data_IF_544239544347
#
_entry.id   IF_544239544347
#
_cell.length_a   1.000
_cell.length_b   1.000
_cell.length_c   1.000
_cell.angle_alpha   90.00
_cell.angle_beta   90.00
_cell.angle_gamma   90.00
#
_symmetry.space_group_name_H-M   'P 1'
#
loop_
_entity.id
_entity.type
_entity.pdbx_description
1 polymer ?
#
# COMPACT_ATOMS: atom_id res chain seq x y z
N UNK A 1 -15.95 17.16 -17.77
CA UNK A 1 -16.05 16.50 -16.81
C UNK A 1 -14.35 15.28 -16.91
N UNK A 2 -14.61 14.61 -18.34
CA UNK A 2 -14.05 13.33 -18.03
C UNK A 2 -12.34 13.90 -17.92
N UNK A 3 -11.90 14.40 -18.25
CA UNK A 3 -10.10 14.90 -18.27
C UNK A 3 -9.49 14.77 -17.37
N UNK A 4 -10.60 15.72 -16.00
CA UNK A 4 -10.99 16.13 -14.85
C UNK A 4 -10.72 14.70 -13.97
N UNK A 5 -11.60 13.96 -14.02
CA UNK A 5 -11.73 12.60 -13.43
C UNK A 5 -10.36 11.35 -13.80
N UNK A 6 -10.07 11.51 -14.92
CA UNK A 6 -8.72 11.07 -15.03
C UNK A 6 -7.36 11.58 -14.80
N UNK A 7 -7.14 12.59 -14.37
CA UNK A 7 -6.38 13.22 -14.28
C UNK A 7 -6.35 13.17 -12.64
N UNK A 8 -7.42 12.86 -11.84
CA UNK A 8 -7.98 13.10 -10.24
C UNK A 8 -7.32 11.50 -10.26
N UNK A 9 -7.96 10.84 -10.95
CA UNK A 9 -7.49 8.78 -10.87
C UNK A 9 -6.19 8.78 -10.52
N UNK A 10 -5.77 9.64 -11.48
CA UNK A 10 -4.02 9.23 -11.73
C UNK A 10 -3.24 10.16 -10.89
N UNK A 11 -3.35 11.15 -10.31
CA UNK A 11 -3.07 11.70 -9.05
C UNK A 11 -2.95 11.01 -7.63
N UNK A 12 -4.53 10.32 -7.52
CA UNK A 12 -4.64 9.17 -6.29
C UNK A 12 -4.34 8.33 -6.30
N UNK A 13 -3.97 7.59 -7.33
CA UNK A 13 -3.08 6.34 -7.70
C UNK A 13 -1.45 6.99 -6.77
N UNK A 14 -1.14 7.71 -7.63
CA UNK A 14 0.58 8.59 -7.20
C UNK A 14 0.55 8.63 -5.74
N UNK A 15 -0.34 9.66 -5.13
CA UNK A 15 -0.35 9.49 -4.43
C UNK A 15 -0.22 8.56 -3.31
N UNK A 16 -1.21 8.38 -3.17
CA UNK A 16 -1.49 6.47 -2.48
C UNK A 16 -0.01 5.78 -2.79
N UNK A 17 0.14 5.79 -3.66
CA UNK A 17 1.46 4.77 -4.39
C UNK A 17 2.90 5.65 -3.16
N UNK A 18 2.89 6.47 -3.61
CA UNK A 18 4.77 7.04 -3.06
C UNK A 18 5.20 6.62 -1.66
N UNK A 19 4.09 6.76 -0.34
CA UNK A 19 4.84 6.61 0.63
C UNK A 19 4.94 5.39 0.84
N UNK A 20 4.65 4.11 0.17
CA UNK A 20 4.99 2.87 0.37
C UNK A 20 5.80 2.38 -0.04
N UNK A 21 6.05 2.75 -1.96
CA UNK A 21 7.03 2.89 -2.53
C UNK A 21 8.10 3.36 -1.83
N UNK A 22 8.03 4.40 -1.12
CA UNK A 22 9.60 5.31 -0.27
C UNK A 22 9.77 4.25 0.87
N UNK A 23 9.00 3.57 1.67
CA UNK A 23 9.08 2.40 2.38
C UNK A 23 9.73 1.15 1.96
N UNK A 24 9.45 0.64 0.88
CA UNK A 24 9.66 -0.45 0.08
C UNK A 24 11.35 -0.04 0.02
N UNK A 25 11.76 1.18 -0.99
CA UNK A 25 12.73 0.81 -1.37
C UNK A 25 13.90 1.12 -0.04
N UNK A 26 13.61 1.44 1.15
CA UNK A 26 14.80 1.13 2.30
C UNK A 26 15.09 -0.22 2.64
N UNK A 27 14.10 -0.73 2.57
CA UNK A 27 13.75 -2.54 2.68
C UNK A 27 15.03 -3.37 2.12
N UNK A 28 15.54 -3.03 0.56
CA UNK A 28 16.31 -3.72 0.52
C UNK A 28 18.14 -2.99 0.11
N UNK A 29 18.96 -4.43 0.39
CA UNK A 29 19.98 -3.76 0.27
C UNK A 29 20.86 -3.96 -1.10
N UNK A 30 20.17 -5.40 -1.60
CA UNK A 30 20.97 -5.93 -3.16
C UNK A 30 19.13 -6.41 -3.66
N UNK A 31 19.96 -7.02 -4.95
CA UNK A 31 19.13 -7.86 -5.68
C UNK A 31 18.54 -8.67 -5.07
N UNK A 32 16.86 -8.99 -4.29
CA UNK A 32 16.26 -10.20 -3.81
C UNK A 32 17.18 -10.22 -2.98
N UNK A 33 17.54 -9.15 -1.58
CA UNK A 33 18.42 -9.00 -0.37
C UNK A 33 17.43 -8.27 0.30
N UNK A 34 17.12 -8.75 1.40
CA UNK A 34 16.62 -7.58 2.66
C UNK A 34 17.20 -7.32 3.44
N UNK A 35 17.65 -6.13 3.69
CA UNK A 35 18.04 -5.77 5.35
C UNK A 35 18.30 -6.30 6.11
N UNK A 36 19.47 -6.58 6.81
CA UNK A 36 18.85 -7.31 8.11
C UNK A 36 18.01 -6.27 9.05
N UNK A 37 18.22 -4.77 9.19
CA UNK A 37 17.23 -4.36 9.61
C UNK A 37 15.93 -4.32 9.90
N UNK A 38 15.50 -4.99 8.65
CA UNK A 38 14.04 -4.98 8.29
C UNK A 38 13.53 -6.17 8.66
N UNK A 39 14.33 -7.25 9.00
CA UNK A 39 13.92 -8.58 9.39
C UNK A 39 14.00 -8.55 10.81
N UNK A 40 15.20 -7.68 11.53
CA UNK A 40 14.12 -6.95 13.20
C UNK A 40 13.70 -6.63 13.24
N UNK A 41 13.11 -5.81 12.31
CA UNK A 41 11.84 -4.97 12.80
C UNK A 41 10.67 -5.62 12.86
N UNK A 42 10.60 -6.42 11.90
CA UNK A 42 9.51 -7.38 11.92
C UNK A 42 9.28 -8.43 13.22
N UNK A 43 10.65 -9.23 13.62
CA UNK A 43 11.04 -10.02 14.47
C UNK A 43 10.77 -9.09 16.07
N UNK A 44 11.10 -7.72 16.28
CA UNK A 44 11.15 -7.44 17.88
C UNK A 44 10.34 -6.02 17.67
N UNK A 45 10.16 -5.04 16.86
CA UNK A 45 9.47 -4.18 16.76
C UNK A 45 8.17 -3.96 16.14
N UNK A 46 7.67 -4.08 15.35
CA UNK A 46 6.50 -4.51 14.45
C UNK A 46 5.17 -5.75 14.98
N UNK A 47 4.63 -5.29 16.32
CA UNK A 47 3.88 -5.71 16.77
C UNK A 47 2.38 -5.07 16.79
N UNK A 48 1.67 -6.13 16.02
CA UNK A 48 0.42 -5.30 15.84
C UNK A 48 -0.52 -5.89 17.31
N UNK A 49 -1.06 -4.33 17.36
CA UNK A 49 -1.93 -4.33 18.45
C UNK A 49 -3.64 -4.75 18.34
N UNK A 50 -4.23 -5.23 18.65
CA UNK A 50 -5.66 -5.55 18.53
C UNK A 50 -6.34 -5.82 19.34
N UNK A 51 -7.76 -4.84 19.66
CA UNK A 51 -8.30 -4.95 21.06
C UNK A 51 -7.15 -4.92 22.87
N UNK A 52 -6.76 -4.13 22.09
CA UNK A 52 -6.06 -3.02 23.59
C UNK A 52 -4.77 -4.01 23.86
N UNK A 53 -4.06 -5.90 22.91
CA UNK A 53 -3.56 -6.08 23.25
C UNK A 53 -2.50 -6.04 22.30
N UNK A 54 -1.31 -6.28 22.61
CA UNK A 54 -0.37 -6.20 21.43
C UNK A 54 0.10 -7.87 21.70
N UNK A 55 0.31 -8.08 19.84
CA UNK A 55 0.63 -9.83 20.15
C UNK A 55 2.10 -9.67 19.03
N UNK A 56 2.82 -10.51 19.17
CA UNK A 56 3.94 -10.78 18.42
C UNK A 56 3.37 -11.15 16.80
N UNK A 57 4.44 -10.84 15.61
CA UNK A 57 4.42 -10.92 14.31
C UNK A 57 4.26 -12.28 14.16
N UNK A 58 3.22 -12.73 13.62
CA UNK A 58 3.05 -14.04 13.07
C UNK A 58 3.98 -14.59 12.13
N UNK A 59 4.68 -15.24 11.89
CA UNK A 59 5.86 -15.60 11.22
C UNK A 59 6.94 -14.19 10.55
N UNK A 60 7.62 -13.69 11.58
CA UNK A 60 7.93 -12.33 11.04
C UNK A 60 8.77 -12.23 10.09
N UNK A 61 9.33 -13.65 9.37
CA UNK A 61 10.45 -13.64 8.12
C UNK A 61 9.55 -13.22 6.91
N UNK A 62 8.62 -14.59 7.08
CA UNK A 62 7.43 -14.24 6.00
C UNK A 62 6.72 -13.04 5.39
N UNK A 63 6.41 -12.26 6.80
CA UNK A 63 5.91 -11.25 7.03
C UNK A 63 6.79 -10.07 6.15
N UNK A 64 8.21 -9.90 6.46
CA UNK A 64 8.99 -8.91 6.31
C UNK A 64 8.96 -9.03 4.45
N UNK A 65 9.13 -10.46 3.93
CA UNK A 65 9.36 -10.73 2.80
C UNK A 65 8.25 -9.88 2.50
N UNK A 66 6.71 -10.39 2.37
CA UNK A 66 5.68 -10.40 1.93
C UNK A 66 5.22 -8.72 1.74
N UNK A 67 5.54 -7.59 3.29
CA UNK A 67 5.26 -6.68 3.01
C UNK A 67 6.78 -5.85 2.29
N UNK A 68 7.84 -6.59 2.06
CA UNK A 68 8.75 -5.81 1.25
C UNK A 68 8.32 -5.89 -0.42
N UNK A 69 8.00 -6.69 -0.63
CA UNK A 69 7.59 -7.38 -2.37
C UNK A 69 6.12 -6.35 -2.31
N UNK A 70 5.33 -6.13 -1.56
CA UNK A 70 4.06 -5.64 -1.56
C UNK A 70 4.76 -4.20 -1.66
N UNK A 71 4.91 -3.34 -0.69
CA UNK A 71 5.78 -1.77 -1.22
C UNK A 71 5.92 -1.70 -2.06
N UNK A 72 6.54 -2.63 -3.36
CA UNK A 72 7.04 -2.30 -4.17
C UNK A 72 5.97 -2.74 -5.58
N UNK A 73 5.59 -3.77 -5.76
CA UNK A 73 4.60 -4.66 -6.65
C UNK A 73 3.46 -4.11 -6.83
N UNK A 74 2.43 -4.09 -5.43
CA UNK A 74 1.37 -3.25 -5.51
C UNK A 74 1.46 -1.38 -5.62
N UNK A 75 2.55 -0.53 -4.99
CA UNK A 75 2.52 0.53 -5.38
C UNK A 75 2.72 0.80 -7.51
N UNK A 76 3.42 -0.06 -7.65
CA UNK A 76 3.97 -0.16 -9.01
C UNK A 76 2.41 -0.46 -9.87
N UNK A 77 2.06 -1.82 -9.44
CA UNK A 77 0.61 -1.88 -10.29
C UNK A 77 -0.06 -0.81 -10.37
N UNK A 78 0.01 -0.24 -9.26
CA UNK A 78 -1.20 0.85 -8.74
C UNK A 78 -0.96 2.22 -9.86
N UNK A 79 0.21 2.52 -9.91
CA UNK A 79 0.35 3.89 -10.67
C UNK A 79 0.70 3.29 -12.15
N UNK A 80 0.76 2.67 -12.83
CA UNK A 80 0.60 1.67 -13.88
C UNK A 80 -1.12 1.66 -14.16
N UNK A 81 -1.67 1.50 -13.35
CA UNK A 81 -3.34 1.19 -13.44
C UNK A 81 -3.33 -0.02 -13.36
N UNK A 82 -2.79 -0.83 -13.29
CA UNK A 82 -3.04 -2.73 -13.46
C UNK A 82 -3.54 -3.10 -12.03
N UNK A 83 -4.87 -3.74 -12.38
CA UNK A 83 -5.36 -4.30 -11.53
C UNK A 83 -5.95 -3.44 -10.07
N UNK A 84 -6.00 -2.37 -10.43
CA UNK A 84 -5.92 -1.43 -10.36
C UNK A 84 -7.07 -1.63 -9.02
N UNK A 85 -8.08 -2.10 -8.52
CA UNK A 85 -8.89 -2.11 -7.88
C UNK A 85 -8.12 -3.21 -6.55
N UNK A 86 -7.64 -4.52 -7.12
CA UNK A 86 -6.66 -5.23 -6.57
C UNK A 86 -5.63 -4.80 -5.90
N UNK A 87 -4.77 -4.23 -6.71
CA UNK A 87 -3.42 -2.71 -5.93
C UNK A 87 -4.28 -2.04 -5.36
N UNK A 88 -5.26 -1.27 -4.94
CA UNK A 88 -5.65 -0.54 -3.97
C UNK A 88 -6.53 -1.36 -2.57
N UNK A 89 -6.78 -2.74 -2.96
CA UNK A 89 -7.05 -3.08 -1.75
C UNK A 89 -5.94 -3.96 -0.90
N UNK A 90 -5.31 -4.43 -1.95
CA UNK A 90 -4.01 -4.77 -1.00
C UNK A 90 -3.35 -3.51 -0.22
N UNK A 91 -3.17 -2.93 -0.76
CA UNK A 91 -2.54 -1.16 0.15
C UNK A 91 -3.15 -0.98 1.06
N UNK A 92 -4.80 -1.29 1.06
CA UNK A 92 -5.69 -1.02 2.05
C UNK A 92 -5.56 -1.65 3.21
N UNK A 93 -5.41 -3.04 2.89
CA UNK A 93 -4.91 -4.35 4.14
C UNK A 93 -3.42 -4.05 4.67
N UNK A 94 -2.45 -3.32 3.93
CA UNK A 94 -1.54 -3.24 4.62
C UNK A 94 -1.40 -1.92 5.14
N UNK A 95 -2.41 -0.60 4.65
CA UNK A 95 -2.44 0.37 5.69
C UNK A 95 -3.18 0.02 7.22
N UNK A 96 -4.16 -1.20 7.44
CA UNK A 96 -4.81 -1.38 8.17
C UNK A 96 -3.71 -2.37 9.02
N UNK A 97 -2.71 -2.85 8.67
CA UNK A 97 -1.76 -3.11 9.58
C UNK A 97 -0.60 -2.91 9.99
N UNK A 98 -0.51 -1.58 8.90
CA UNK A 98 0.14 -0.35 9.86
C UNK A 98 -0.18 0.07 10.91
N UNK A 99 -1.40 0.54 10.49
CA UNK A 99 -2.12 1.26 11.75
C UNK A 99 -2.43 0.26 13.36
N UNK A 100 -2.84 -0.65 13.05
CA UNK A 100 -2.59 -1.97 14.15
C UNK A 100 -0.85 -1.66 14.81
N UNK A 101 0.09 -1.55 14.47
CA UNK A 101 1.71 -1.38 14.42
C UNK A 101 1.83 -0.38 15.31
N UNK A 102 1.33 0.58 14.35
CA UNK A 102 1.65 2.30 15.36
C UNK A 102 1.24 2.06 16.47
N UNK A 103 0.13 1.52 16.82
CA UNK A 103 -0.63 1.85 18.16
C UNK A 103 0.87 1.15 19.28
N UNK A 104 1.32 -0.10 18.92
CA UNK A 104 2.16 -0.40 19.80
C UNK A 104 3.63 0.24 19.86
N UNK A 105 3.90 0.87 18.32
CA UNK A 105 4.98 1.62 18.87
C UNK A 105 5.01 2.92 19.71
N UNK A 106 3.80 3.41 20.31
CA UNK A 106 3.75 4.50 20.87
C UNK A 106 3.64 6.13 20.14
N UNK A 107 3.21 5.46 18.67
CA UNK A 107 3.21 6.94 17.79
C UNK A 107 2.25 7.89 18.03
N UNK A 108 2.50 8.78 17.58
CA UNK A 108 2.09 10.21 18.27
C UNK A 108 0.72 10.11 18.14
N UNK A 109 -0.38 10.57 19.05
CA UNK A 109 -2.31 9.94 19.00
C UNK A 109 -2.50 10.84 17.55
N UNK A 110 -1.79 11.53 16.62
CA UNK A 110 -2.59 12.37 15.60
C UNK A 110 -2.19 11.72 14.33
N UNK A 111 -0.65 10.75 14.68
CA UNK A 111 -0.43 10.15 13.44
C UNK A 111 -1.18 9.36 12.42
N UNK A 112 -2.12 8.85 12.39
CA UNK A 112 -2.54 8.12 11.87
C UNK A 112 -4.12 8.97 11.52
N UNK A 113 -4.10 10.13 11.89
CA UNK A 113 -4.68 10.95 11.46
C UNK A 113 -4.01 11.73 10.14
N UNK A 114 -2.39 11.82 9.82
CA UNK A 114 -2.16 12.02 8.96
C UNK A 114 -1.35 11.54 7.86
N UNK A 115 -1.45 10.02 7.98
CA UNK A 115 -0.91 9.46 7.35
C UNK A 115 -2.03 8.16 6.88
N UNK A 116 -2.80 7.15 7.83
CA UNK A 116 -2.98 6.09 7.57
C UNK A 116 -4.23 6.36 7.62
N UNK A 117 -5.08 7.00 7.58
CA UNK A 117 -6.53 7.76 7.19
C UNK A 117 -6.54 8.54 5.88
N UNK A 118 -5.80 9.47 5.30
CA UNK A 118 -5.46 9.57 4.34
C UNK A 118 -5.49 8.71 3.24
N UNK A 119 -4.67 7.44 3.86
CA UNK A 119 -3.74 6.23 2.59
C UNK A 119 -5.43 5.19 2.48
N UNK A 120 -5.99 4.89 3.75
CA UNK A 120 -7.45 4.44 3.36
C UNK A 120 -8.30 4.83 2.65
N UNK A 121 -8.76 6.66 2.92
CA UNK A 121 -9.38 7.11 2.25
C UNK A 121 -9.12 6.73 0.63
N UNK A 122 -7.57 7.14 0.05
CA UNK A 122 -7.83 7.47 -1.24
C UNK A 122 -7.85 5.65 -1.55
N UNK A 123 -7.19 4.30 -0.80
CA UNK A 123 -7.78 3.02 -1.68
C UNK A 123 -9.16 2.64 -1.69
N UNK A 124 -9.68 3.04 -0.80
CA UNK A 124 -11.19 2.75 -0.44
C UNK A 124 -11.69 3.90 -1.81
N UNK A 125 -11.30 5.40 -2.00
CA UNK A 125 -11.81 6.10 -3.37
C UNK A 125 -11.14 4.98 -4.59
N UNK A 126 -10.35 4.28 -5.19
CA UNK A 126 -9.98 3.41 -5.85
C UNK A 126 -10.91 2.75 -5.88
N UNK A 127 -10.59 2.20 -4.78
CA UNK A 127 -12.05 0.52 -5.10
C UNK A 127 -13.39 1.07 -5.71
N UNK A 128 -13.58 1.67 -4.93
CA UNK A 128 -15.14 2.61 -5.46
C UNK A 128 -15.42 3.24 -7.21
N UNK A 129 -14.56 3.77 -7.33
CA UNK A 129 -14.53 4.47 -8.42
C UNK A 129 -13.88 4.15 -9.77
N UNK A 130 -12.82 3.49 -8.99
CA UNK A 130 -12.07 2.35 -9.96
C UNK A 130 -11.25 3.34 -10.98
N UNK A 131 -10.45 2.70 -11.92
CA UNK A 131 -8.87 3.08 -12.57
C UNK A 131 -9.03 4.17 -12.97
N UNK A 132 -9.72 4.65 -13.31
CA UNK A 132 -10.07 5.82 -14.43
C UNK A 132 -9.01 5.53 -15.95
N UNK A 133 -8.90 6.73 -16.53
CA UNK A 133 -9.25 6.62 -18.35
C UNK A 133 -7.89 6.20 -18.21
N UNK A 134 -6.92 7.56 -17.68
CA UNK A 134 -5.50 6.49 -17.81
C UNK A 134 -4.62 5.57 -17.00
N UNK A 135 -5.12 4.24 -17.17
CA UNK A 135 -4.84 3.14 -17.05
C UNK A 135 -4.80 1.89 -18.12
N UNK A 136 -3.51 1.34 -17.88
CA UNK A 136 -3.89 0.24 -18.24
C UNK A 136 -5.02 -0.83 -18.30
N UNK A 137 -5.69 -1.06 -16.83
CA UNK A 137 -6.71 -1.29 -17.13
C UNK A 137 -7.98 -0.62 -17.65
N UNK A 138 -8.03 -0.04 -18.14
CA UNK A 138 -9.17 1.28 -19.07
C UNK A 138 -8.90 0.83 -20.35
N UNK A 139 -7.18 0.86 -20.94
CA UNK A 139 -7.14 0.12 -22.08
C UNK A 139 -6.97 -1.28 -22.48
N UNK A 140 -6.94 -1.83 -21.47
CA UNK A 140 -7.38 -3.66 -22.16
C UNK A 140 -8.51 -3.39 -22.17
N UNK A 141 -9.71 -3.38 -21.38
CA UNK A 141 -11.33 -3.13 -21.57
C UNK A 141 -11.83 -2.42 -22.60
N UNK A 142 -10.99 -1.51 -23.29
CA UNK A 142 -11.49 -0.58 -24.41
C UNK A 142 -11.38 -1.58 -25.64
N UNK A 143 -9.93 -2.07 -25.59
CA UNK A 143 -9.68 -2.75 -26.93
C UNK A 143 -10.67 -3.87 -27.06
N UNK A 144 -10.81 -5.13 -25.89
CA UNK A 144 -11.74 -5.70 -25.55
C UNK A 144 -12.68 -5.60 -26.60
N UNK A 145 -13.81 -4.32 -26.19
CA UNK A 145 -14.86 -4.16 -27.12
C UNK A 145 -14.91 -3.55 -27.98
N UNK A 146 -13.81 -3.23 -28.87
CA UNK A 146 -13.52 -3.18 -30.06
C UNK A 146 -13.40 -4.38 -31.01
N UNK A 147 -13.25 -5.54 -30.37
CA UNK A 147 -13.82 -6.48 -31.44
C UNK A 147 -14.94 -7.37 -30.94
#
# INVERSE_FOLDING_TARGET
MFVIQAIASLALRFALALPFWKSGLTRWEGFLELRPATLYFYQEIYKPTLFGKTYAMPYPEIAAWLASFAEIILPAALVIGFATRLSALGLLAMTLVIYTTYQSLGASPGQWQTETLPWAAMALGLIAYGPGRLSVDYLIWDSWKRR
#
